data_IF_194873880977
#
_entry.id   IF_194873880977
#
_cell.length_a   1.000
_cell.length_b   1.000
_cell.length_c   1.000
_cell.angle_alpha   90.00
_cell.angle_beta   90.00
_cell.angle_gamma   90.00
#
_symmetry.space_group_name_H-M   'P 1'
#
loop_
_entity.id
_entity.type
_entity.pdbx_description
1 polymer ?
#
# COMPACT_ATOMS: atom_id res chain seq x y z
N UNK A 1 28.19 -3.58 3.94
CA UNK A 1 27.50 -2.25 3.81
C UNK A 1 26.80 -2.50 2.20
N UNK A 2 25.54 -3.26 2.61
CA UNK A 2 24.44 -3.01 1.15
C UNK A 2 23.26 -3.11 1.33
N UNK A 3 22.62 -2.06 2.36
CA UNK A 3 21.60 -2.01 2.53
C UNK A 3 20.27 -0.71 1.52
N UNK A 4 21.47 0.37 1.34
CA UNK A 4 20.84 1.35 0.89
C UNK A 4 20.50 0.66 -0.78
N UNK A 5 20.86 0.01 -1.81
CA UNK A 5 20.08 -0.43 -3.39
C UNK A 5 18.95 -1.01 -3.06
N UNK A 6 18.29 -1.87 -1.94
CA UNK A 6 17.21 -2.24 -1.60
C UNK A 6 15.90 -1.47 -0.92
N UNK A 7 16.38 -0.24 -0.74
CA UNK A 7 15.20 0.62 -0.16
C UNK A 7 14.55 1.16 -1.43
N UNK A 8 12.90 1.19 -1.10
CA UNK A 8 12.26 1.71 -2.66
C UNK A 8 12.11 3.67 -2.28
N UNK A 9 12.30 3.99 -3.29
CA UNK A 9 12.36 5.28 -3.21
C UNK A 9 11.41 6.15 -2.07
N UNK A 10 10.56 5.79 -2.54
CA UNK A 10 8.54 6.60 -1.54
C UNK A 10 9.34 6.24 -0.28
N UNK A 11 10.27 5.46 0.22
CA UNK A 11 10.02 4.63 1.69
C UNK A 11 11.69 5.81 2.08
N UNK A 12 12.07 7.14 1.90
CA UNK A 12 13.15 7.93 1.98
C UNK A 12 13.39 7.99 3.26
N UNK A 13 12.51 8.01 4.14
CA UNK A 13 12.83 8.80 4.94
C UNK A 13 12.57 7.47 6.58
N UNK A 14 12.46 6.09 6.06
CA UNK A 14 12.43 4.73 6.83
C UNK A 14 14.02 3.98 6.80
N UNK A 15 14.62 3.25 7.31
CA UNK A 15 15.29 2.47 6.92
C UNK A 15 14.69 1.30 6.98
N UNK A 16 13.61 0.85 6.18
CA UNK A 16 13.00 -0.26 5.39
C UNK A 16 13.64 -0.70 4.29
N UNK A 17 13.92 -1.98 4.09
CA UNK A 17 13.72 -2.83 2.47
C UNK A 17 12.77 -3.14 1.92
N UNK A 18 12.38 -3.77 0.74
CA UNK A 18 11.71 -3.88 0.33
C UNK A 18 11.21 -5.22 1.16
N UNK A 19 12.26 -6.15 1.38
CA UNK A 19 11.83 -7.37 2.05
C UNK A 19 11.06 -7.60 3.33
N UNK A 20 11.39 -6.34 4.01
CA UNK A 20 11.20 -5.54 5.49
C UNK A 20 9.61 -5.27 5.44
N UNK A 21 9.66 -4.28 4.25
CA UNK A 21 7.83 -4.19 3.52
C UNK A 21 6.89 -4.62 3.99
N UNK A 22 7.50 -6.17 3.17
CA UNK A 22 6.47 -7.40 3.02
C UNK A 22 6.24 -8.16 3.61
N UNK A 23 7.52 -8.28 4.48
CA UNK A 23 7.34 -8.71 6.09
C UNK A 23 6.20 -7.93 7.34
N UNK A 24 6.27 -6.72 7.32
CA UNK A 24 5.30 -6.10 8.16
C UNK A 24 3.76 -5.93 7.08
N UNK A 25 3.56 -6.19 5.83
CA UNK A 25 2.47 -6.67 5.64
C UNK A 25 2.04 -8.00 5.90
N UNK A 26 2.63 -8.86 5.78
CA UNK A 26 2.60 -10.22 5.93
C UNK A 26 2.39 -10.55 7.36
N UNK A 27 2.84 -9.12 8.49
CA UNK A 27 2.83 -9.69 10.16
C UNK A 27 1.31 -9.71 10.45
N UNK A 28 1.85 -10.15 11.73
CA UNK A 28 0.57 -10.48 12.66
C UNK A 28 -0.16 -9.05 13.28
N UNK A 29 0.65 -7.69 13.06
CA UNK A 29 0.25 -6.42 13.04
C UNK A 29 -0.55 -5.79 12.41
N UNK A 30 -2.09 -5.29 12.22
CA UNK A 30 -2.80 -4.83 11.68
C UNK A 30 -2.94 -4.06 11.21
N UNK A 31 -2.27 -3.31 12.16
CA UNK A 31 -2.49 -1.50 12.38
C UNK A 31 -1.10 -1.05 11.90
N UNK A 32 0.51 -1.77 11.58
CA UNK A 32 1.09 -1.45 11.21
C UNK A 32 1.06 -1.86 9.84
N UNK A 33 0.82 -2.86 9.51
CA UNK A 33 0.05 -3.23 8.15
C UNK A 33 -0.44 -2.09 7.45
N UNK A 34 -1.62 -1.53 7.87
CA UNK A 34 -2.28 -0.99 7.37
C UNK A 34 -2.11 0.58 7.21
N UNK A 35 -0.71 1.00 8.13
CA UNK A 35 0.05 2.35 8.15
C UNK A 35 1.11 2.03 7.13
N UNK A 36 1.71 1.42 6.80
CA UNK A 36 2.54 0.73 5.61
C UNK A 36 1.83 0.76 4.18
N UNK A 37 0.90 -0.08 4.25
CA UNK A 37 -0.03 0.04 3.16
C UNK A 37 -0.98 1.70 2.58
N UNK A 38 -1.18 2.50 3.68
CA UNK A 38 -1.52 4.18 3.48
C UNK A 38 0.10 4.53 3.24
N UNK A 39 0.59 4.24 3.46
CA UNK A 39 2.34 5.06 3.01
C UNK A 39 2.54 4.87 1.45
N UNK A 40 2.41 3.48 1.03
CA UNK A 40 2.49 2.60 -0.30
C UNK A 40 1.54 4.10 -1.07
N UNK A 41 0.35 3.87 -0.51
CA UNK A 41 -0.38 4.03 -1.85
C UNK A 41 -0.55 5.41 -1.68
N UNK A 42 0.01 6.45 -0.75
CA UNK A 42 0.34 7.88 -0.69
C UNK A 42 1.68 8.03 -2.00
N UNK A 43 2.75 7.84 -1.49
CA UNK A 43 3.84 7.83 -1.95
C UNK A 43 4.44 6.89 -2.86
N UNK A 44 4.53 5.82 -3.34
CA UNK A 44 4.75 4.97 -4.37
C UNK A 44 4.40 5.10 -6.00
N UNK A 45 5.20 5.23 -6.50
CA UNK A 45 4.49 4.82 -8.45
C UNK A 45 3.19 4.35 -8.20
N UNK A 46 2.41 4.32 -8.72
CA UNK A 46 1.36 3.14 -9.11
C UNK A 46 1.41 1.80 -9.49
N UNK A 47 2.75 1.30 -10.54
CA UNK A 47 3.08 0.07 -11.06
C UNK A 47 3.56 -0.42 -9.47
N UNK A 48 4.42 0.36 -8.93
CA UNK A 48 5.46 -0.13 -7.49
C UNK A 48 4.31 -0.73 -6.78
N UNK A 49 3.15 -0.25 -6.33
CA UNK A 49 1.76 -0.07 -5.08
C UNK A 49 1.60 -2.00 -5.77
N UNK A 50 2.01 -2.52 -6.63
CA UNK A 50 1.91 -3.90 -6.87
C UNK A 50 2.28 -4.78 -6.14
N UNK A 51 4.05 -4.44 -6.29
CA UNK A 51 4.75 -5.32 -5.45
C UNK A 51 4.89 -5.56 -3.96
N UNK A 52 4.26 -4.72 -3.58
CA UNK A 52 3.46 -4.54 -1.99
C UNK A 52 1.57 -5.21 -1.97
N UNK A 53 1.38 -4.35 -2.24
CA UNK A 53 -0.30 -4.87 -2.00
C UNK A 53 -1.02 -5.46 -3.39
N UNK A 54 -2.06 -6.23 -2.90
CA UNK A 54 -3.26 -6.75 -3.81
C UNK A 54 -4.77 -5.94 -3.74
N UNK A 55 -5.12 -6.27 -4.75
CA UNK A 55 -6.40 -5.72 -5.10
C UNK A 55 -7.33 -6.10 -4.12
N UNK A 56 -7.43 -7.30 -3.91
CA UNK A 56 -8.22 -8.12 -2.34
C UNK A 56 -7.80 -7.03 -1.38
N UNK A 57 -6.54 -6.98 -1.25
CA UNK A 57 -6.05 -6.65 0.02
C UNK A 57 -6.85 -5.06 0.08
N UNK A 58 -6.32 -4.22 -1.09
CA UNK A 58 -6.70 -2.99 -1.06
C UNK A 58 -8.32 -2.80 -0.38
N UNK A 59 -9.30 -3.57 -1.39
CA UNK A 59 -11.03 -3.71 -1.03
C UNK A 59 -11.15 -4.43 0.36
N UNK A 60 -10.40 -5.15 0.91
CA UNK A 60 -10.83 -5.97 2.31
C UNK A 60 -10.52 -4.69 3.36
N UNK A 61 -9.37 -3.72 3.03
CA UNK A 61 -9.25 -3.12 4.38
C UNK A 61 -9.50 -1.37 3.61
N UNK A 62 -10.34 -1.32 2.53
CA UNK A 62 -10.80 -0.11 2.00
C UNK A 62 -11.54 0.99 3.22
N UNK A 63 -12.44 0.53 3.97
CA UNK A 63 -12.95 1.30 4.98
C UNK A 63 -11.49 2.04 6.19
N UNK A 64 -10.86 1.13 6.35
CA UNK A 64 -9.90 1.82 7.04
C UNK A 64 -8.52 2.04 6.34
N UNK A 65 -8.66 2.42 5.11
CA UNK A 65 -7.25 3.27 4.54
C UNK A 65 -7.75 4.25 3.77
N UNK A 66 -8.96 4.10 3.68
CA UNK A 66 -9.35 5.81 2.56
C UNK A 66 -9.24 7.11 3.02
N UNK A 67 -9.23 6.43 4.60
CA UNK A 67 -9.12 8.10 5.70
C UNK A 67 -7.89 7.84 5.84
N UNK A 68 -6.49 7.52 6.07
CA UNK A 68 -5.06 7.66 5.37
C UNK A 68 -4.78 7.97 4.63
N UNK A 69 -5.40 8.15 3.47
CA UNK A 69 -4.68 8.53 1.92
C UNK A 69 -4.40 9.79 1.85
N UNK A 70 -5.73 10.67 2.53
CA UNK A 70 -5.24 12.39 2.12
C UNK A 70 -5.81 12.71 1.06
N UNK A 71 -4.08 13.24 0.15
CA UNK A 71 -4.91 13.50 -1.17
C UNK A 71 -5.07 12.86 -2.03
N UNK A 72 -4.44 11.63 -1.80
CA UNK A 72 -4.63 10.61 -2.93
C UNK A 72 -6.07 9.81 -2.88
N UNK A 73 -6.64 9.85 -1.64
CA UNK A 73 -8.01 9.56 -1.72
C UNK A 73 -8.76 9.32 -2.62
N UNK A 74 -9.35 10.29 -3.50
CA UNK A 74 -10.15 10.09 -4.48
C UNK A 74 -9.34 9.62 -5.83
N UNK A 75 -8.08 9.50 -5.92
CA UNK A 75 -7.28 8.70 -7.07
C UNK A 75 -7.71 7.20 -6.65
N UNK A 76 -7.34 6.71 -5.39
CA UNK A 76 -7.58 5.14 -5.09
C UNK A 76 -9.24 4.97 -5.35
N UNK A 77 -9.91 5.93 -4.80
CA UNK A 77 -11.49 5.63 -4.59
C UNK A 77 -11.99 5.54 -5.98
N UNK A 78 -11.51 6.09 -7.09
CA UNK A 78 -12.03 6.08 -8.35
C UNK A 78 -11.57 4.39 -8.78
N UNK A 79 -10.29 3.74 -8.56
CA UNK A 79 -9.97 2.72 -9.10
C UNK A 79 -10.84 1.47 -8.06
N UNK A 80 -10.56 1.72 -6.49
CA UNK A 80 -11.67 1.40 -5.82
C UNK A 80 -13.29 0.98 -6.32
N UNK A 81 -13.79 2.15 -6.51
CA UNK A 81 -15.20 1.96 -7.37
C UNK A 81 -15.32 1.70 -8.76
N UNK A 82 -14.25 1.59 -9.54
CA UNK A 82 -14.26 0.97 -10.81
C UNK A 82 -14.45 -0.44 -10.81
N UNK A 83 -13.67 -0.81 -9.75
CA UNK A 83 -12.98 -2.73 -9.65
C UNK A 83 -14.36 -3.46 -9.63
N UNK A 84 -14.71 -2.57 -7.91
CA UNK A 84 -15.91 -3.26 -7.69
C UNK A 84 -17.39 -3.09 -8.67
N UNK A 85 -17.57 -1.82 -9.04
CA UNK A 85 -18.48 -2.14 -10.25
C UNK A 85 -18.38 -2.83 -11.35
N UNK A 86 -17.08 -3.43 -11.26
CA UNK A 86 -16.96 -4.63 -12.72
C UNK A 86 -16.81 -5.98 -12.09
N UNK A 87 -16.85 -5.96 -10.54
CA UNK A 87 -16.76 -7.28 -10.79
C UNK A 87 -15.83 -8.15 -10.12
N UNK A 88 -14.23 -7.39 -10.57
CA UNK A 88 -12.77 -7.74 -10.08
C UNK A 88 -12.15 -7.24 -8.98
N UNK A 89 -12.89 -7.00 -8.08
CA UNK A 89 -12.96 -7.14 -6.22
C UNK A 89 -14.58 -7.58 -5.93
N UNK A 90 -14.98 -7.54 -4.55
CA UNK A 90 -15.50 -8.34 -4.05
C UNK A 90 -16.44 -6.68 -3.42
#
# INVERSE_FOLDING_TARGET
>A
MDGLTDRPDFLWDEPLSREDLKKLLDGKNEEEALYYAAKILREARFEEVWDYLSPAFLASHWEKLRWRLGRRKRFWEFFYTTWHRHGLIP
#
